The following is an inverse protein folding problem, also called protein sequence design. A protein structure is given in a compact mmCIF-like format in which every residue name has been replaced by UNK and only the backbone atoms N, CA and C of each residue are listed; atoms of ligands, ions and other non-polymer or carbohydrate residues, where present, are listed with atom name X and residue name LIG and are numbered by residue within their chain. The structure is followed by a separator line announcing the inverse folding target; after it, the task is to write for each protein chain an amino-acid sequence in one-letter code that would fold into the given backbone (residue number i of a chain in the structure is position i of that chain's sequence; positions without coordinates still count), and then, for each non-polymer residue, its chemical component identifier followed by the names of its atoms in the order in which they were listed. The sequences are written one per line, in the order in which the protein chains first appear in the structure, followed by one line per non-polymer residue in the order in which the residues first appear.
data_IF_093802634935
#
_entry.id   IF_093802634935
#
_cell.length_a   1.000
_cell.length_b   1.000
_cell.length_c   1.000
_cell.angle_alpha   90.00
_cell.angle_beta   90.00
_cell.angle_gamma   90.00
#
_symmetry.space_group_name_H-M   'P 1'
#
loop_
_entity.id
_entity.type
_entity.pdbx_description
1 polymer ?
#
# COMPACT_ATOMS: atom_id res chain seq x y z
N UNK A 1 0.03 -3.27 28.59
CA UNK A 1 0.80 -2.77 28.19
C UNK A 1 0.41 -1.07 27.35
N UNK A 2 0.96 -0.24 28.39
CA UNK A 2 1.08 1.13 28.13
C UNK A 2 0.01 1.22 26.46
N UNK A 3 -0.53 2.33 26.28
CA UNK A 3 -0.80 3.05 24.96
C UNK A 3 0.32 3.72 24.58
N UNK A 4 1.12 3.75 23.48
CA UNK A 4 2.13 4.44 23.12
C UNK A 4 1.52 6.70 22.91
N UNK A 5 2.27 7.21 23.93
CA UNK A 5 2.41 8.37 23.76
C UNK A 5 2.09 8.84 22.44
N UNK A 6 2.79 8.48 21.18
CA UNK A 6 2.49 9.03 20.08
C UNK A 6 2.64 7.61 19.15
N UNK A 7 2.33 8.72 17.93
CA UNK A 7 2.76 7.84 16.98
C UNK A 7 3.56 8.05 16.12
N UNK A 8 4.50 7.38 15.23
CA UNK A 8 6.22 8.00 14.34
C UNK A 8 7.47 7.74 15.16
N UNK A 9 7.93 8.60 14.57
CA UNK A 9 9.54 9.49 15.81
C UNK A 9 10.33 7.83 15.82
N UNK A 10 11.22 7.94 16.92
CA UNK A 10 11.96 6.84 16.75
C UNK A 10 12.04 5.62 16.58
N UNK A 11 10.98 5.12 17.19
CA UNK A 11 10.59 3.83 16.57
C UNK A 11 10.08 3.28 14.90
N UNK A 12 9.94 3.97 14.35
CA UNK A 12 9.79 3.97 13.07
C UNK A 12 11.56 4.44 12.29
N UNK A 13 12.05 4.73 12.47
CA UNK A 13 13.43 5.09 12.38
C UNK A 13 14.44 3.87 12.68
N UNK A 14 14.28 3.07 14.14
CA UNK A 14 14.80 1.77 14.22
C UNK A 14 14.32 0.44 13.49
N UNK A 15 13.01 0.11 13.10
CA UNK A 15 11.99 -0.63 12.78
C UNK A 15 13.22 -0.09 11.07
N UNK A 16 12.81 1.09 10.61
CA UNK A 16 13.42 1.29 8.97
C UNK A 16 14.96 0.65 8.82
N UNK A 17 16.22 0.82 10.02
CA UNK A 17 17.53 0.24 10.02
C UNK A 17 17.40 -1.18 10.25
N UNK A 18 16.37 -1.60 11.43
CA UNK A 18 16.21 -3.25 11.59
C UNK A 18 15.77 -3.77 10.06
N UNK A 19 14.70 -3.19 9.46
CA UNK A 19 14.43 -4.07 8.06
C UNK A 19 15.36 -3.74 7.38
N UNK A 20 16.36 -3.08 6.93
CA UNK A 20 17.26 -2.32 6.03
C UNK A 20 18.48 -3.86 6.24
N UNK A 21 18.81 -3.84 7.37
CA UNK A 21 19.18 -5.03 7.42
C UNK A 21 19.21 -6.51 7.10
N UNK A 22 17.76 -6.53 7.07
CA UNK A 22 17.56 -8.03 7.21
C UNK A 22 17.40 -8.06 5.54
N UNK A 23 17.34 -7.38 4.54
CA UNK A 23 17.11 -6.51 3.44
C UNK A 23 18.80 -6.54 2.55
N UNK A 24 19.97 -6.81 3.26
CA UNK A 24 21.14 -6.84 2.28
C UNK A 24 21.48 -5.34 2.77
N UNK A 25 21.24 -4.81 3.76
CA UNK A 25 21.88 -3.80 4.23
C UNK A 25 21.07 -2.40 4.23
N UNK A 26 21.79 -1.20 4.86
CA UNK A 26 21.28 0.24 5.06
C UNK A 26 21.50 0.79 3.53
N UNK A 27 23.25 0.68 3.03
CA UNK A 27 23.43 1.29 1.78
C UNK A 27 22.27 0.77 0.44
N UNK A 28 21.89 -0.62 0.66
CA UNK A 28 21.19 -1.17 -0.46
C UNK A 28 19.77 -0.67 -0.35
N UNK A 29 19.35 -0.81 0.69
CA UNK A 29 17.59 0.36 1.07
C UNK A 29 18.03 1.22 0.33
N UNK A 30 18.81 1.83 0.95
CA UNK A 30 19.33 3.81 0.58
C UNK A 30 19.20 3.45 -0.66
N UNK A 31 19.98 2.92 -1.70
CA UNK A 31 19.94 3.05 -2.79
C UNK A 31 18.75 2.96 -3.51
N UNK A 32 17.87 1.77 -2.58
CA UNK A 32 16.66 1.42 -3.58
C UNK A 32 15.54 2.73 -3.46
N UNK A 33 15.31 2.97 -2.36
CA UNK A 33 14.31 4.27 -1.67
C UNK A 33 14.86 5.60 -2.38
N UNK A 34 16.03 6.13 -2.94
CA UNK A 34 16.54 6.48 -4.27
C UNK A 34 16.40 6.70 -5.40
N UNK A 35 15.65 5.75 -5.79
CA UNK A 35 15.40 4.93 -7.41
C UNK A 35 14.42 6.23 -7.81
N UNK A 36 14.41 6.57 -8.88
CA UNK A 36 13.38 6.84 -9.89
C UNK A 36 12.05 6.35 -9.90
N UNK A 37 11.58 6.14 -9.00
CA UNK A 37 10.03 5.07 -8.90
C UNK A 37 9.28 5.89 -7.73
N UNK A 38 7.72 5.66 -8.54
CA UNK A 38 6.97 6.17 -7.37
C UNK A 38 6.65 5.19 -6.36
N UNK A 39 6.50 5.74 -4.92
CA UNK A 39 5.85 4.82 -3.71
C UNK A 39 4.51 3.75 -4.12
N UNK A 40 4.31 2.23 -4.58
CA UNK A 40 3.52 1.81 -4.42
C UNK A 40 2.70 1.23 -3.48
N UNK A 41 2.90 1.71 -2.18
CA UNK A 41 2.48 1.41 -1.00
C UNK A 41 0.72 1.88 -0.99
N UNK A 42 0.31 2.95 -1.03
CA UNK A 42 -0.70 3.40 -0.52
C UNK A 42 -1.01 4.78 -2.58
N UNK A 43 -2.38 5.58 -1.89
CA UNK A 43 -2.72 6.32 -3.48
C UNK A 43 -2.15 7.73 -3.31
N UNK A 44 -1.36 7.84 -2.29
CA UNK A 44 -0.53 8.92 -2.20
C UNK A 44 0.77 8.99 -3.18
N UNK A 45 1.17 8.10 -3.49
CA UNK A 45 1.85 7.61 -4.85
C UNK A 45 3.72 8.52 -5.05
N UNK A 46 4.09 8.78 -3.94
CA UNK A 46 5.13 9.98 -3.94
C UNK A 46 6.20 9.38 -4.79
N UNK A 47 6.96 10.34 -4.71
CA UNK A 47 8.55 9.88 -5.20
C UNK A 47 8.27 10.25 -6.90
N UNK A 48 8.65 9.56 -8.03
CA UNK A 48 8.37 9.39 -9.29
C UNK A 48 10.06 9.90 -9.59
N UNK A 49 9.72 11.13 -10.54
CA UNK A 49 11.48 11.26 -11.62
C UNK A 49 12.09 12.17 -10.55
N UNK A 50 12.10 12.59 -9.59
CA UNK A 50 12.22 13.22 -8.24
C UNK A 50 13.25 12.11 -7.48
N UNK A 51 12.67 10.82 -7.51
CA UNK A 51 13.12 10.19 -6.73
C UNK A 51 12.69 9.35 -5.57
N UNK A 52 12.05 8.05 -5.18
CA UNK A 52 11.24 7.96 -4.07
C UNK A 52 11.28 8.15 -2.68
N UNK A 53 12.81 9.16 -2.53
CA UNK A 53 12.14 9.81 -1.09
C UNK A 53 11.88 11.19 -1.15
N UNK A 54 11.73 11.60 -2.64
CA UNK A 54 10.98 12.76 -2.45
C UNK A 54 9.38 13.11 -2.79
N UNK A 55 9.25 14.32 -2.19
CA UNK A 55 7.88 14.79 -2.68
C UNK A 55 7.64 15.35 -3.70
N UNK A 56 6.55 16.29 -4.04
CA UNK A 56 5.85 16.67 -5.56
C UNK A 56 6.62 18.32 -5.37
N UNK A 57 6.78 18.20 -4.03
CA UNK A 57 6.99 20.14 -3.60
C UNK A 57 9.13 19.46 -3.51
N UNK A 58 9.50 18.48 -4.01
CA UNK A 58 11.18 18.85 -4.20
C UNK A 58 11.30 17.99 -2.95
N UNK A 59 10.77 18.27 -1.85
CA UNK A 59 11.43 17.89 -0.11
C UNK A 59 12.15 16.89 -0.13
N UNK A 60 13.20 16.69 0.75
CA UNK A 60 13.98 15.76 1.22
C UNK A 60 13.94 15.66 2.81
N UNK A 61 14.33 14.71 3.16
CA UNK A 61 13.67 13.39 2.79
C UNK A 61 12.84 12.92 3.55
N UNK A 62 11.23 12.48 2.12
CA UNK A 62 9.84 12.22 2.68
C UNK A 62 10.50 10.79 2.33
N UNK A 63 9.78 10.31 3.28
CA UNK A 63 10.17 8.14 3.54
C UNK A 63 8.67 7.84 4.45
N UNK A 64 8.01 7.62 4.26
CA UNK A 64 7.11 6.61 5.70
C UNK A 64 7.76 5.05 5.73
N UNK A 65 7.78 4.74 6.78
CA UNK A 65 7.51 3.22 7.47
C UNK A 65 7.24 2.51 6.67
N UNK A 66 5.68 2.55 6.44
CA UNK A 66 5.16 1.52 4.99
C UNK A 66 6.24 1.79 3.76
N UNK A 67 6.64 2.97 3.17
CA UNK A 67 7.29 3.07 1.85
C UNK A 67 8.57 1.63 1.68
N UNK A 68 9.02 2.08 3.56
CA UNK A 68 10.31 1.03 3.86
C UNK A 68 10.18 -0.21 3.77
N UNK A 69 8.68 -0.92 4.30
CA UNK A 69 8.42 -1.83 4.22
C UNK A 69 7.93 -2.56 2.80
N UNK A 70 7.27 -2.17 2.04
CA UNK A 70 7.08 -2.62 0.65
C UNK A 70 8.45 -2.71 -0.27
N UNK A 71 9.33 -1.22 0.09
CA UNK A 71 10.53 -1.73 -0.30
C UNK A 71 11.39 -2.66 -0.19
N UNK A 72 11.47 -3.14 0.94
CA UNK A 72 11.94 -4.39 1.54
C UNK A 72 11.34 -5.43 0.91
N UNK A 73 9.99 -5.65 1.11
CA UNK A 73 9.41 -6.74 0.59
C UNK A 73 10.11 -6.86 -0.95
N UNK A 74 9.94 -6.00 -2.24
CA UNK A 74 10.08 -5.70 -3.32
C UNK A 74 11.88 -6.24 -3.36
N UNK A 75 12.88 -5.71 -2.26
CA UNK A 75 14.07 -6.01 -2.38
C UNK A 75 14.49 -7.85 -1.92
N UNK A 76 13.26 -8.37 -1.42
CA UNK A 76 13.60 -9.77 -1.03
C UNK A 76 14.20 -10.74 -1.63
N UNK A 77 15.10 -11.47 -1.96
CA UNK A 77 15.54 -13.17 -2.29
C UNK A 77 14.04 -13.54 -3.16
N UNK A 78 14.31 -14.48 -3.93
CA UNK A 78 13.53 -15.83 -4.43
C UNK A 78 13.29 -16.89 -3.16
N UNK A 79 11.98 -16.80 -3.32
CA UNK A 79 11.76 -18.50 -2.39
C UNK A 79 12.77 -18.69 -2.23
N UNK A 80 12.66 -19.56 -0.80
CA UNK A 80 13.57 -20.52 -0.37
C UNK A 80 13.03 -22.05 -1.35
N UNK A 81 14.06 -22.83 -2.08
CA UNK A 81 14.36 -24.08 -2.52
C UNK A 81 13.74 -24.73 -1.43
N UNK A 82 12.75 -25.71 -2.38
CA UNK A 82 11.82 -27.11 -1.24
C UNK A 82 10.72 -26.13 -0.59
N UNK A 83 10.88 -25.08 -0.70
CA UNK A 83 9.63 -23.95 0.45
C UNK A 83 8.23 -25.25 -0.26
N UNK A 84 7.29 -25.21 -1.12
CA UNK A 84 6.72 -25.75 -1.17
C UNK A 84 6.76 -27.41 -1.36
N UNK A 85 7.87 -27.96 -1.36
CA UNK A 85 7.87 -29.53 -0.95
C UNK A 85 7.87 -29.78 0.36
N UNK A 86 8.40 -28.92 1.39
CA UNK A 86 7.70 -28.99 2.36
C UNK A 86 6.71 -28.27 3.55
N UNK A 87 5.84 -27.41 2.77
CA UNK A 87 4.51 -26.62 3.10
C UNK A 87 3.01 -27.53 2.29
N UNK A 88 2.75 -28.26 2.62
CA UNK A 88 1.02 -28.45 2.21
C UNK A 88 0.57 -27.76 2.81
N UNK A 89 -0.68 -27.73 1.49
CA UNK A 89 -1.77 -26.84 1.99
C UNK A 89 -2.15 -26.79 2.85
N UNK A 90 -2.42 -27.09 4.19
CA UNK A 90 -2.81 -27.29 5.39
C UNK A 90 -1.74 -26.10 6.34
N UNK A 91 -0.39 -26.18 6.06
CA UNK A 91 0.03 -25.47 6.94
C UNK A 91 0.31 -24.19 5.99
N UNK A 92 0.32 -23.94 5.08
CA UNK A 92 0.23 -22.20 4.17
C UNK A 92 -1.08 -21.64 4.40
N UNK A 93 -2.32 -22.39 4.77
CA UNK A 93 -3.58 -21.56 5.38
C UNK A 93 -3.21 -21.23 7.03
N UNK A 94 -2.30 -21.90 7.39
CA UNK A 94 -2.32 -21.80 8.80
C UNK A 94 -1.19 -20.23 9.29
N UNK A 95 -0.35 -19.74 8.23
CA UNK A 95 0.40 -19.10 7.87
C UNK A 95 -0.40 -17.62 7.98
N UNK A 96 0.30 -16.22 9.10
CA UNK A 96 -0.09 -15.29 9.04
C UNK A 96 0.46 -14.77 7.95
N UNK A 97 -0.30 -13.68 7.22
CA UNK A 97 0.25 -12.30 5.99
C UNK A 97 1.65 -12.54 6.06
N UNK A 98 2.27 -12.04 7.56
CA UNK A 98 3.97 -11.50 7.90
C UNK A 98 4.51 -13.28 7.46
N UNK A 99 4.27 -13.73 7.56
CA UNK A 99 4.84 -15.29 7.77
C UNK A 99 5.09 -14.99 6.31
N UNK A 100 4.02 -15.17 5.59
CA UNK A 100 3.86 -15.60 3.55
C UNK A 100 5.16 -14.34 3.19
N UNK A 101 4.66 -13.23 3.10
CA UNK A 101 5.13 -12.28 2.90
C UNK A 101 6.51 -12.24 3.37
N UNK A 102 7.53 -13.01 4.23
CA UNK A 102 8.63 -13.00 4.62
C UNK A 102 8.98 -14.35 4.03
N UNK A 103 8.72 -15.13 3.50
CA UNK A 103 9.10 -16.33 2.21
C UNK A 103 9.92 -16.28 1.89
N UNK A 104 9.35 -14.92 0.60
CA UNK A 104 10.35 -14.81 -0.45
C UNK A 104 9.31 -14.76 -1.54
N UNK A 105 9.95 -13.97 -2.18
CA UNK A 105 9.56 -13.69 -3.96
C UNK A 105 9.21 -15.28 -4.57
N UNK A 106 7.91 -15.21 -5.01
CA UNK A 106 7.77 -16.45 -6.16
C UNK A 106 8.13 -16.19 -7.59
N UNK A 107 9.22 -16.59 -8.04
CA UNK A 107 9.70 -16.41 -9.36
C UNK A 107 9.94 -17.47 -10.63
N UNK A 108 8.72 -18.23 -9.75
CA UNK A 108 9.02 -19.65 -11.26
C UNK A 108 6.96 -19.84 -10.92
N UNK A 109 6.50 -20.32 -12.06
CA UNK A 109 5.26 -20.74 -11.93
C UNK A 109 5.14 -22.12 -10.94
N UNK A 110 4.03 -22.40 -10.07
CA UNK A 110 3.74 -23.09 -9.78
C UNK A 110 2.20 -23.92 -9.95
N UNK A 111 1.85 -25.42 -9.60
CA UNK A 111 0.82 -25.79 -9.95
C UNK A 111 0.11 -27.00 -8.95
N UNK A 112 -0.90 -26.90 -8.26
CA UNK A 112 -1.46 -27.88 -7.93
C UNK A 112 -2.74 -28.43 -8.39
N UNK A 113 -2.59 -29.60 -8.70
CA UNK A 113 -3.96 -30.26 -9.01
C UNK A 113 -5.00 -30.51 -8.18
N UNK A 114 -5.88 -31.45 -9.05
CA UNK A 114 -7.05 -32.20 -7.85
C UNK A 114 -6.36 -33.02 -7.08
N UNK A 115 -6.83 -33.24 -6.18
CA UNK A 115 -6.03 -34.22 -5.21
C UNK A 115 -5.04 -33.97 -4.50
N UNK A 116 -4.18 -32.83 -5.04
CA UNK A 116 -2.73 -32.41 -4.79
C UNK A 116 -2.51 -31.78 -3.49
N UNK A 117 -1.53 -32.20 -2.40
CA UNK A 117 -1.69 -31.26 -1.13
C UNK A 117 -0.77 -30.17 -1.01
N UNK A 118 0.06 -30.04 -2.07
CA UNK A 118 1.58 -29.23 -2.27
C UNK A 118 1.32 -28.92 -3.63
N UNK A 119 1.98 -27.38 -3.82
CA UNK A 119 2.60 -27.41 -5.54
C UNK A 119 3.90 -27.47 -5.71
N UNK A 120 3.83 -27.44 -7.02
CA UNK A 120 4.91 -27.66 -7.57
C UNK A 120 5.23 -26.94 -8.31
N UNK A 121 6.87 -26.61 -9.06
CA UNK A 121 6.97 -25.73 -9.51
C UNK A 121 7.08 -26.16 -11.10
N UNK A 122 6.72 -25.38 -12.45
CA UNK A 122 6.47 -25.93 -13.69
C UNK A 122 6.96 -24.91 -14.17
N UNK A 123 7.49 -25.24 -15.67
CA UNK A 123 7.79 -24.63 -16.37
C UNK A 123 7.22 -23.21 -17.10
N UNK A 124 7.52 -22.60 -17.85
CA UNK A 124 6.60 -21.32 -18.45
C UNK A 124 5.49 -21.66 -19.67
N UNK A 125 6.03 -22.20 -20.41
CA UNK A 125 5.64 -22.88 -21.35
C UNK A 125 4.33 -23.81 -20.79
N UNK A 126 4.27 -24.42 -20.28
CA UNK A 126 3.63 -25.60 -19.42
C UNK A 126 2.36 -24.49 -18.50
N UNK A 127 2.65 -23.81 -17.87
CA UNK A 127 1.82 -23.03 -17.03
C UNK A 127 0.69 -21.84 -18.20
N UNK A 128 1.47 -21.61 -18.99
CA UNK A 128 0.60 -20.74 -20.36
C UNK A 128 0.04 -21.71 -21.40
N UNK A 129 0.09 -23.27 -21.22
CA UNK A 129 -0.78 -24.06 -21.65
C UNK A 129 -1.54 -24.49 -21.33
N UNK A 130 -1.30 -24.41 -20.25
CA UNK A 130 -2.25 -25.37 -19.04
C UNK A 130 -3.87 -23.95 -18.81
N UNK A 131 -3.09 -22.21 -18.37
CA UNK A 131 -4.24 -21.18 -18.13
C UNK A 131 -5.01 -21.24 -19.65
N UNK A 132 -4.31 -21.26 -21.13
CA UNK A 132 -5.08 -21.31 -22.54
C UNK A 132 -5.72 -22.20 -22.83
N UNK A 133 -5.44 -23.84 -22.16
CA UNK A 133 -6.25 -25.19 -22.42
C UNK A 133 -7.46 -24.92 -21.65
N UNK A 134 -7.52 -24.32 -20.57
CA UNK A 134 -8.60 -24.01 -19.75
C UNK A 134 -9.45 -22.82 -19.87
N UNK A 135 -8.88 -21.43 -20.14
CA UNK A 135 -9.79 -20.70 -21.06
C UNK A 135 -10.79 -21.05 -22.10
N UNK A 136 -9.73 -21.76 -22.82
CA UNK A 136 -10.55 -22.17 -23.82
C UNK A 136 -11.60 -23.15 -23.84
N UNK A 137 -11.71 -24.11 -22.62
CA UNK A 137 -12.74 -24.78 -22.06
C UNK A 137 -13.54 -24.08 -21.09
N UNK A 138 -13.65 -23.37 -20.51
CA UNK A 138 -14.30 -22.89 -19.83
C UNK A 138 -15.48 -21.17 -20.29
N UNK A 139 -17.05 -21.44 -20.49
CA UNK A 139 -17.38 -20.06 -20.86
C UNK A 139 -17.07 -19.20 -20.37
N UNK A 140 -16.91 -17.65 -20.96
CA UNK A 140 -16.38 -16.66 -20.52
C UNK A 140 -17.70 -15.84 -19.24
N UNK A 141 -18.79 -16.28 -19.38
CA UNK A 141 -19.66 -15.50 -18.52
C UNK A 141 -19.40 -16.12 -16.95
N UNK A 142 -19.12 -17.61 -16.96
CA UNK A 142 -18.06 -18.43 -15.88
C UNK A 142 -16.49 -17.86 -15.11
N UNK A 143 -15.99 -17.04 -15.60
CA UNK A 143 -14.70 -15.97 -15.08
C UNK A 143 -15.00 -14.99 -15.04
N UNK A 144 -13.92 -14.35 -14.15
CA UNK A 144 -13.57 -13.64 -13.20
C UNK A 144 -12.28 -12.76 -13.58
N UNK A 145 -12.13 -11.96 -13.78
CA UNK A 145 -10.68 -10.84 -13.51
C UNK A 145 -10.53 -10.29 -12.65
N UNK A 146 -9.77 -10.02 -11.99
CA UNK A 146 -9.34 -9.15 -10.70
C UNK A 146 -7.44 -8.94 -10.97
N UNK A 147 -7.97 -7.47 -10.73
CA UNK A 147 -6.52 -6.88 -10.74
C UNK A 147 -6.10 -5.96 -9.22
N UNK A 148 -4.99 -6.26 -9.18
CA UNK A 148 -4.36 -5.62 -7.33
C UNK A 148 -4.35 -3.89 -7.51
N UNK A 149 -4.04 -3.48 -7.23
CA UNK A 149 -3.86 -1.60 -7.24
C UNK A 149 -2.45 -1.94 -6.46
N UNK A 150 -1.88 -2.65 -6.49
CA UNK A 150 -0.28 -2.70 -6.86
C UNK A 150 0.43 -3.25 -8.51
N UNK A 151 -0.84 -3.18 -9.20
CA UNK A 151 -0.39 -3.50 -10.58
C UNK A 151 -0.32 -1.83 -11.19
N UNK A 152 0.53 -2.50 -12.50
CA UNK A 152 0.54 -1.31 -13.22
C UNK A 152 -0.86 -0.64 -13.68
N UNK A 153 -0.95 0.96 -14.60
CA UNK A 153 -2.09 0.47 -15.07
C UNK A 153 -2.05 -0.15 -17.04
N UNK A 154 -0.67 0.02 -17.03
CA UNK A 154 -0.47 -0.91 -18.41
C UNK A 154 -0.92 -1.95 -18.31
N UNK A 155 -0.68 -2.73 -17.18
CA UNK A 155 -0.55 -4.24 -16.72
C UNK A 155 -2.33 -4.71 -16.63
N UNK A 156 -3.15 -3.61 -15.90
CA UNK A 156 -4.31 -3.60 -15.73
C UNK A 156 -5.47 -3.36 -17.33
N UNK A 157 -4.72 -2.81 -17.96
CA UNK A 157 -5.29 -2.37 -19.37
C UNK A 157 -5.25 -3.35 -20.25
N UNK A 158 -4.14 -4.03 -20.21
CA UNK A 158 -3.52 -5.27 -20.88
C UNK A 158 -4.60 -6.37 -20.32
N UNK A 159 -4.81 -6.63 -19.17
CA UNK A 159 -5.87 -7.59 -18.36
C UNK A 159 -7.47 -7.21 -18.90
N UNK A 160 -7.85 -6.35 -18.87
CA UNK A 160 -9.17 -5.49 -19.43
C UNK A 160 -9.49 -6.26 -20.30
N UNK A 161 -8.42 -5.69 -21.15
CA UNK A 161 -8.52 -5.98 -22.92
C UNK A 161 -9.02 -7.20 -22.77
N UNK A 162 -8.27 -7.96 -22.26
CA UNK A 162 -8.48 -9.88 -22.45
C UNK A 162 -8.84 -9.97 -22.15
N UNK A 163 -9.81 -9.94 -20.80
CA UNK A 163 -10.78 -10.30 -20.34
C UNK A 163 -12.34 -10.05 -21.62
N UNK A 164 -12.44 -8.96 -21.75
CA UNK A 164 -13.44 -8.42 -23.30
C UNK A 164 -12.69 -9.27 -24.38
N UNK A 165 -12.16 -9.55 -24.88
CA UNK A 165 -11.94 -10.59 -26.42
C UNK A 165 -12.06 -11.63 -26.04
N UNK A 166 -11.82 -12.36 -24.44
CA UNK A 166 -12.27 -13.46 -24.34
C UNK A 166 -13.64 -13.66 -24.04
N UNK A 167 -14.44 -12.58 -24.38
CA UNK A 167 -16.14 -12.46 -23.98
C UNK A 167 -16.71 -12.38 -22.36
N UNK A 168 -16.16 -11.65 -22.29
CA UNK A 168 -16.28 -11.22 -20.37
C UNK A 168 -16.04 -9.81 -20.46
N UNK A 169 -16.94 -9.27 -19.19
CA UNK A 169 -17.05 -7.90 -18.85
C UNK A 169 -16.83 -8.52 -16.97
N UNK A 170 -16.98 -9.38 -16.52
CA UNK A 170 -16.58 -9.36 -15.75
C UNK A 170 -15.02 -9.20 -14.73
N UNK A 171 -15.08 -8.21 -14.43
CA UNK A 171 -13.39 -7.79 -14.76
C UNK A 171 -13.56 -6.42 -13.47
N UNK A 172 -12.59 -6.39 -12.14
CA UNK A 172 -13.26 -6.01 -10.95
C UNK A 172 -11.32 -5.52 -10.98
N UNK A 173 -11.30 -4.91 -9.58
CA UNK A 173 -10.29 -4.56 -8.98
C UNK A 173 -10.16 -4.26 -7.44
N UNK A 174 -8.86 -4.17 -6.75
CA UNK A 174 -9.43 -3.66 -5.17
C UNK A 174 -9.86 -2.37 -5.08
N UNK A 175 -10.08 -1.36 -5.89
CA UNK A 175 -10.95 -0.15 -5.40
C UNK A 175 -12.10 -0.34 -5.29
N UNK A 176 -12.77 -1.84 -6.01
CA UNK A 176 -14.50 -1.78 -5.84
C UNK A 176 -15.03 -2.34 -4.84
N UNK A 177 -14.35 -2.82 -4.18
CA UNK A 177 -14.88 -3.11 -2.73
C UNK A 177 -15.03 -1.71 -1.66
N UNK A 178 -13.80 -0.64 -1.89
CA UNK A 178 -13.57 -0.23 -1.12
C UNK A 178 -14.09 1.47 -1.62
N UNK A 179 -14.06 1.74 -2.93
CA UNK A 179 -14.47 3.19 -2.88
C UNK A 179 -16.20 3.20 -3.90
N UNK A 180 -16.84 1.84 -3.80
CA UNK A 180 -18.00 2.29 -4.94
C UNK A 180 -18.81 3.06 -4.08
N UNK A 181 -18.96 2.80 -3.13
CA UNK A 181 -20.42 3.68 -2.46
C UNK A 181 -19.69 5.19 -2.51
N UNK A 182 -18.31 5.69 -2.18
CA UNK A 182 -17.98 6.72 -2.64
C UNK A 182 -17.78 7.09 -3.93
N UNK A 183 -17.79 6.60 -4.88
CA UNK A 183 -18.11 6.62 -6.23
C UNK A 183 -19.62 7.48 -6.84
N UNK A 184 -20.47 6.44 -6.29
CA UNK A 184 -21.90 6.68 -5.85
C UNK A 184 -22.31 8.39 -5.91
N UNK A 185 -21.95 8.41 -4.10
CA UNK A 185 -22.29 9.39 -3.85
C UNK A 185 -21.67 10.67 -4.42
N UNK A 186 -20.24 10.89 -4.56
CA UNK A 186 -19.18 11.38 -5.62
C UNK A 186 -19.78 11.95 -6.65
N UNK A 187 -20.38 11.26 -7.63
CA UNK A 187 -21.12 11.54 -8.76
C UNK A 187 -22.25 12.11 -8.52
N UNK A 188 -23.25 11.49 -7.90
CA UNK A 188 -24.38 12.07 -7.61
C UNK A 188 -24.33 14.22 -6.73
N UNK A 189 -23.70 14.32 -6.31
CA UNK A 189 -23.04 15.44 -5.97
C UNK A 189 -22.56 16.30 -6.42
N UNK A 190 -20.64 15.87 -6.95
CA UNK A 190 -20.06 16.57 -7.58
C UNK A 190 -20.07 16.61 -9.30
N UNK A 191 -20.41 14.93 -10.40
CA UNK A 191 -20.35 14.73 -11.34
C UNK A 191 -19.17 14.26 -11.31
N UNK A 192 -18.69 13.62 -10.85
CA UNK A 192 -17.59 12.54 -10.89
C UNK A 192 -16.82 11.43 -10.02
N UNK A 193 -16.22 10.45 -9.75
CA UNK A 193 -16.70 9.23 -8.65
C UNK A 193 -14.93 9.71 -8.03
N UNK A 194 -14.12 10.95 -8.41
CA UNK A 194 -12.61 10.19 -7.89
C UNK A 194 -12.72 11.81 -7.05
N UNK A 195 -11.59 11.78 -5.86
CA UNK A 195 -11.20 12.29 -5.24
C UNK A 195 -10.91 13.65 -5.84
N UNK A 196 -11.57 15.04 -5.40
CA UNK A 196 -11.82 16.44 -6.03
C UNK A 196 -10.55 17.65 -5.67
N UNK A 197 -9.84 17.21 -4.25
CA UNK A 197 -8.70 17.53 -3.63
C UNK A 197 -7.24 16.77 -3.99
N UNK A 198 -6.19 18.09 -4.62
CA UNK A 198 -4.93 18.13 -4.78
C UNK A 198 -4.21 18.04 -3.28
N UNK A 199 -2.68 17.96 -3.38
CA UNK A 199 -1.87 17.80 -2.03
C UNK A 199 -1.80 19.43 -1.89
N UNK A 200 -1.63 20.38 -2.90
CA UNK A 200 -1.23 21.73 -3.06
C UNK A 200 -2.62 22.50 -2.57
N UNK A 201 -3.49 22.06 -2.50
CA UNK A 201 -4.84 22.54 -2.18
C UNK A 201 -4.85 22.55 -0.78
N UNK A 202 -4.23 21.66 -0.34
CA UNK A 202 -3.91 21.31 1.42
C UNK A 202 -3.02 22.06 2.16
N UNK A 203 -2.34 22.64 1.07
CA UNK A 203 -1.19 23.95 1.79
C UNK A 203 -1.45 25.42 1.38
N UNK A 204 -2.52 25.65 1.08
CA UNK A 204 -3.50 26.69 0.77
C UNK A 204 -4.33 26.81 2.33
N UNK A 205 -4.64 25.76 3.11
CA UNK A 205 -5.90 25.52 3.66
C UNK A 205 -6.21 25.82 4.95
N UNK A 206 -6.99 26.55 5.57
CA UNK A 206 -7.15 26.89 7.18
C UNK A 206 -7.73 25.87 7.98
N UNK A 207 -8.67 24.85 7.34
CA UNK A 207 -9.06 24.12 7.99
C UNK A 207 -9.71 23.01 7.15
N UNK A 208 -9.23 21.89 7.87
CA UNK A 208 -9.28 20.41 7.27
C UNK A 208 -10.23 19.33 8.32
N UNK A 209 -11.13 18.86 7.65
CA UNK A 209 -12.07 17.58 8.36
C UNK A 209 -11.36 16.47 8.20
N UNK A 210 -11.32 15.64 8.58
CA UNK A 210 -10.75 14.02 8.28
C UNK A 210 -11.76 12.90 9.40
N UNK A 211 -12.86 12.99 8.28
CA UNK A 211 -14.03 11.85 8.82
C UNK A 211 -13.63 10.47 8.31
N UNK A 212 -13.59 9.48 9.44
CA UNK A 212 -14.00 7.98 9.12
C UNK A 212 -12.42 7.28 8.87
N UNK A 213 -11.25 8.40 8.99
CA UNK A 213 -10.04 7.95 8.13
C UNK A 213 -9.08 7.90 9.63
N UNK A 214 -7.50 7.33 8.97
CA UNK A 214 -6.78 7.09 10.14
C UNK A 214 -5.37 7.63 9.31
N UNK A 215 -5.46 8.49 8.56
CA UNK A 215 -3.89 8.75 7.99
C UNK A 215 -2.72 8.58 8.62
N UNK A 216 -2.74 8.34 9.49
CA UNK A 216 -1.34 8.24 10.52
C UNK A 216 -1.06 6.33 10.40
N UNK A 217 -2.05 5.83 10.22
CA UNK A 217 -1.53 4.11 9.85
C UNK A 217 -1.71 4.21 8.03
N UNK A 218 -2.95 4.55 7.80
CA UNK A 218 -3.03 4.11 5.71
C UNK A 218 -2.43 5.41 4.60
N UNK A 219 -2.18 6.89 5.21
CA UNK A 219 -1.28 7.62 4.61
C UNK A 219 0.08 8.51 5.43
N UNK A 220 0.68 7.83 5.87
CA UNK A 220 1.51 8.44 7.17
C UNK A 220 1.94 9.71 6.86
N UNK A 221 2.29 10.11 5.40
CA UNK A 221 2.86 11.32 5.19
C UNK A 221 2.02 12.66 4.97
N UNK A 222 0.50 11.92 4.75
CA UNK A 222 -0.57 13.31 4.40
C UNK A 222 -0.55 13.80 6.62
N UNK A 223 -0.17 12.81 6.92
CA UNK A 223 0.46 13.81 8.65
C UNK A 223 1.72 15.08 8.46
N UNK A 224 2.40 14.90 7.78
CA UNK A 224 3.41 16.19 7.29
C UNK A 224 2.07 17.62 7.26
N UNK A 225 1.30 17.31 6.19
CA UNK A 225 0.63 18.05 5.73
C UNK A 225 -0.16 18.40 6.73
N UNK A 226 -1.11 17.66 7.33
CA UNK A 226 -1.64 18.25 8.87
C UNK A 226 -1.19 18.84 9.77
N UNK A 227 -0.06 18.75 9.87
CA UNK A 227 1.43 19.08 10.99
C UNK A 227 1.09 20.82 10.82
N UNK A 228 1.43 20.90 9.41
CA UNK A 228 2.08 21.95 8.65
C UNK A 228 0.64 22.89 8.93
N UNK A 229 -0.60 22.33 8.60
CA UNK A 229 -1.99 23.39 8.89
C UNK A 229 -1.99 23.42 10.19
N UNK A 230 -1.63 22.85 11.03
CA UNK A 230 -1.87 23.07 12.40
C UNK A 230 -0.92 24.19 12.66
N UNK A 231 0.71 24.24 12.13
CA UNK A 231 1.37 25.16 12.51
C UNK A 231 1.54 26.65 11.95
N UNK A 232 0.49 26.74 10.71
CA UNK A 232 0.09 27.98 10.00
C UNK A 232 -1.15 28.77 10.78
N UNK A 233 -1.40 28.20 12.05
CA UNK A 233 -2.69 28.47 12.56
C UNK A 233 -4.34 27.84 12.12
N UNK A 234 -4.25 26.87 11.47
CA UNK A 234 -5.16 26.52 10.33
C UNK A 234 -5.95 25.19 11.57
N UNK A 235 -7.44 24.76 11.62
CA UNK A 235 -7.81 23.78 12.23
C UNK A 235 -7.60 22.62 11.56
N UNK A 236 -7.69 21.72 12.36
CA UNK A 236 -7.64 19.84 12.01
C UNK A 236 -8.96 19.28 12.62
N UNK A 237 -10.30 18.91 12.32
CA UNK A 237 -11.13 18.30 13.12
C UNK A 237 -11.68 17.04 12.74
N UNK A 238 -11.42 16.05 13.46
CA UNK A 238 -11.20 14.35 13.15
C UNK A 238 -12.77 13.80 13.64
N UNK A 239 -12.60 13.24 13.18
CA UNK A 239 -14.34 12.79 13.44
C UNK A 239 -14.33 11.43 13.26
N UNK A 240 -13.83 10.55 14.19
CA UNK A 240 -13.78 8.96 14.23
C UNK A 240 -13.99 8.14 15.38
N UNK A 241 -14.97 7.00 15.09
CA UNK A 241 -15.05 6.46 16.48
C UNK A 241 -14.13 5.65 17.74
N UNK A 242 -12.78 5.54 16.86
CA UNK A 242 -12.05 5.35 17.44
C UNK A 242 -11.14 6.57 17.61
N UNK A 243 -10.30 7.21 19.07
CA UNK A 243 -9.67 7.83 19.40
C UNK A 243 -8.10 7.53 18.92
N UNK A 244 -7.63 7.46 18.24
CA UNK A 244 -6.00 7.07 17.65
C UNK A 244 -5.23 7.81 18.40
N UNK A 245 -4.43 7.64 18.56
CA UNK A 245 -3.28 8.48 19.05
C UNK A 245 -2.15 8.81 18.25
N UNK A 246 -2.10 8.26 17.02
CA UNK A 246 -1.19 9.41 15.61
C UNK A 246 -2.42 10.70 15.29
N UNK A 247 -3.79 10.23 15.63
CA UNK A 247 -4.42 11.70 14.88
C UNK A 247 -4.39 12.61 16.09
N UNK A 248 -3.85 12.50 17.25
CA UNK A 248 -4.05 13.57 18.59
C UNK A 248 -2.74 13.92 18.07
N UNK A 249 -1.28 13.06 18.21
CA UNK A 249 -0.54 13.43 18.18
C UNK A 249 0.98 13.06 17.67
N UNK A 250 1.68 13.04 16.65
CA UNK A 250 2.28 12.72 15.64
C UNK A 250 3.59 13.11 15.62
N UNK A 251 4.67 12.40 15.53
CA UNK A 251 5.76 12.70 15.57
C UNK A 251 6.65 12.48 13.93
N UNK A 252 6.89 13.47 13.19
CA UNK A 252 7.40 13.44 11.80
C UNK A 252 8.72 13.18 12.11
N UNK A 253 9.55 11.76 11.67
CA UNK A 253 10.63 11.45 11.46
C UNK A 253 11.66 12.53 10.39
N UNK A 254 11.43 13.17 9.83
CA UNK A 254 11.58 14.23 8.79
C UNK A 254 11.46 15.40 8.95
N UNK A 255 11.26 15.98 10.48
CA UNK A 255 11.08 16.69 10.92
C UNK A 255 12.01 16.41 12.56
N UNK A 256 13.26 17.72 12.93
CA UNK A 256 13.63 17.44 13.89
C UNK A 256 12.39 18.00 15.03
N UNK A 257 12.16 19.17 14.90
CA UNK A 257 11.27 19.54 16.10
C UNK A 257 10.21 18.61 16.44
N UNK A 258 9.37 18.47 15.12
CA UNK A 258 8.14 17.27 15.46
C UNK A 258 8.65 15.91 16.09
N UNK A 259 9.73 14.96 15.62
CA UNK A 259 10.77 14.01 16.24
C UNK A 259 11.01 14.11 17.52
N UNK A 260 11.36 15.39 18.19
CA UNK A 260 11.65 15.35 19.65
C UNK A 260 10.45 15.56 20.34
N UNK A 261 9.45 16.39 19.95
CA UNK A 261 8.58 17.10 21.09
C UNK A 261 7.47 16.46 20.36
N UNK A 262 7.31 15.94 19.60
CA UNK A 262 5.95 15.78 18.59
C UNK A 262 4.74 16.72 18.21
N UNK A 263 4.15 16.87 17.99
CA UNK A 263 2.92 18.09 16.83
C UNK A 263 1.81 17.62 17.29
N UNK A 264 0.67 18.56 17.87
CA UNK A 264 -0.49 17.69 17.87
C UNK A 264 -1.33 18.20 16.39
N UNK A 265 -2.37 17.48 16.21
CA UNK A 265 -2.70 16.85 14.67
C UNK A 265 -4.44 17.68 15.19
N UNK A 266 -4.84 16.60 15.74
CA UNK A 266 -6.59 17.13 16.30
C UNK A 266 -6.50 18.51 16.84
N UNK A 267 -7.33 19.47 16.60
CA UNK A 267 -7.88 20.83 16.89
C UNK A 267 -8.97 20.49 17.96
N UNK A 268 -9.72 19.61 16.85
CA UNK A 268 -10.91 19.15 17.82
C UNK A 268 -11.25 17.56 17.22
N UNK A 269 -11.24 16.61 18.70
CA UNK A 269 -11.97 15.16 17.88
C UNK A 269 -13.57 14.93 18.41
N UNK A 270 -14.44 14.24 17.65
CA UNK A 270 -15.47 14.13 17.79
C UNK A 270 -15.68 12.38 17.50
N UNK A 271 -15.91 11.90 18.99
CA UNK A 271 -15.92 10.34 18.26
C UNK A 271 -17.74 10.25 18.29
N UNK A 272 -18.40 10.00 17.50
CA UNK A 272 -19.69 9.46 17.05
C UNK A 272 -19.76 8.10 17.61
#
# INVERSE_FOLDING_TARGET
MPLPRSAGGWRSIWYTLSTARRVGGIRRMWAALRRRNACKTCALGMGGQLGGMRNEAGRFPEVCKKSVQAMAADMQGRLREGFFDECAHERLMRLTPRELESAGRITEPHFSGAGDDRYRAIPWDEALDRIAARMKATSPERSFFYFSGRSSNEAAFLLQVMARIYGTNHVNNCSFFCHQASGVALTSVLGGGTGTVTLDDLDGCDFAMVIGANPASNHPRLMRTLVEIRRRGGRVVVVNPLREVGLVHFRVPSDARSLLFGSPIASDYAQP
#
